data_IF_365773146542
#
_entry.id   IF_365773146542
#
_cell.length_a   1.000
_cell.length_b   1.000
_cell.length_c   1.000
_cell.angle_alpha   90.00
_cell.angle_beta   90.00
_cell.angle_gamma   90.00
#
_symmetry.space_group_name_H-M   'P 1'
#
loop_
_entity.id
_entity.type
_entity.pdbx_description
1 polymer ?
#
# COMPACT_ATOMS: atom_id res chain seq x y z
N UNK A 1 -10.99 30.80 -2.09
CA UNK A 1 -11.25 29.89 -3.00
C UNK A 1 -12.98 29.80 -2.36
N UNK A 2 -13.77 29.94 -3.97
CA UNK A 2 -15.05 30.28 -4.05
C UNK A 2 -16.15 29.12 -3.33
N UNK A 3 -15.60 27.60 -2.96
CA UNK A 3 -16.01 26.97 -2.58
C UNK A 3 -15.47 26.30 -1.24
N UNK A 4 -15.06 27.42 -0.42
CA UNK A 4 -14.62 27.42 1.58
C UNK A 4 -15.69 27.42 2.18
N UNK A 5 -16.11 26.22 3.08
CA UNK A 5 -17.16 26.08 4.21
C UNK A 5 -18.35 25.85 3.51
N UNK A 6 -18.11 25.46 2.15
CA UNK A 6 -18.97 25.11 1.35
C UNK A 6 -19.10 23.36 0.74
N UNK A 7 -20.30 22.89 0.95
CA UNK A 7 -20.59 21.42 -0.05
C UNK A 7 -20.15 21.66 -1.39
N UNK A 8 -19.30 20.62 -1.79
CA UNK A 8 -18.99 20.62 -2.97
C UNK A 8 -19.77 19.31 -3.92
N UNK A 9 -20.22 19.73 -4.97
CA UNK A 9 -20.41 18.71 -5.94
C UNK A 9 -19.87 17.65 -6.90
N UNK A 10 -19.61 17.03 -6.67
CA UNK A 10 -18.35 16.60 -7.90
C UNK A 10 -18.45 14.96 -7.84
N UNK A 11 -17.61 14.27 -9.03
CA UNK A 11 -17.80 13.21 -9.45
C UNK A 11 -17.09 12.37 -8.80
N UNK A 12 -16.92 10.60 -8.66
CA UNK A 12 -16.53 10.06 -7.79
C UNK A 12 -16.58 8.28 -8.10
N UNK A 13 -15.88 7.50 -8.40
CA UNK A 13 -16.07 6.18 -8.24
C UNK A 13 -16.16 5.55 -6.87
N UNK A 14 -17.74 4.97 -7.42
CA UNK A 14 -18.18 4.34 -5.72
C UNK A 14 -18.58 2.85 -5.83
N UNK A 15 -17.31 2.06 -5.59
CA UNK A 15 -18.05 0.78 -4.84
C UNK A 15 -19.50 0.23 -3.83
N UNK A 16 -19.94 0.04 -4.86
CA UNK A 16 -21.51 -0.33 -3.78
C UNK A 16 -21.34 -1.82 -3.00
N UNK A 17 -20.55 -2.40 -3.23
CA UNK A 17 -20.40 -3.72 -2.83
C UNK A 17 -19.31 -4.49 -3.28
N UNK A 18 -19.04 -5.77 -2.85
CA UNK A 18 -17.97 -6.41 -3.11
C UNK A 18 -18.40 -7.28 -4.87
N UNK A 19 -17.44 -7.49 -5.66
CA UNK A 19 -17.60 -8.02 -6.80
C UNK A 19 -18.39 -7.16 -7.63
N UNK A 20 -19.03 -5.97 -7.46
CA UNK A 20 -19.31 -4.99 -8.43
C UNK A 20 -18.66 -4.04 -9.18
N UNK A 21 -18.77 -4.05 -10.32
CA UNK A 21 -17.76 -2.72 -10.92
C UNK A 21 -17.76 -1.74 -10.08
N UNK A 22 -17.26 -0.40 -10.27
CA UNK A 22 -17.00 0.90 -9.73
C UNK A 22 -18.47 1.42 -10.69
N UNK A 23 -18.96 2.45 -9.74
CA UNK A 23 -19.91 3.03 -10.66
C UNK A 23 -19.42 4.54 -10.48
N UNK A 24 -19.22 5.94 -11.85
CA UNK A 24 -18.97 6.99 -12.02
C UNK A 24 -20.67 7.96 -11.50
N UNK A 25 -20.32 8.24 -10.58
CA UNK A 25 -21.48 8.91 -9.76
C UNK A 25 -21.41 10.31 -9.18
N UNK A 26 -22.48 11.55 -8.83
CA UNK A 26 -22.06 12.70 -8.22
C UNK A 26 -22.43 12.38 -6.84
N UNK A 27 -21.53 12.94 -6.49
CA UNK A 27 -21.58 12.99 -4.86
C UNK A 27 -21.22 14.42 -4.01
N UNK A 28 -21.73 14.17 -2.79
CA UNK A 28 -21.66 15.52 -2.03
C UNK A 28 -20.77 15.53 -1.36
N UNK A 29 -19.85 16.57 -1.37
CA UNK A 29 -18.73 16.16 -0.17
C UNK A 29 -18.67 17.63 1.14
N UNK A 30 -18.74 17.12 2.40
CA UNK A 30 -19.14 18.46 2.78
C UNK A 30 -17.33 19.37 3.44
N UNK A 31 -17.59 20.49 3.59
CA UNK A 31 -16.17 21.01 4.41
C UNK A 31 -15.61 20.24 5.43
N UNK A 32 -14.36 20.60 5.34
CA UNK A 32 -14.10 19.90 6.69
C UNK A 32 -13.97 20.40 7.77
N UNK A 33 -14.49 19.70 9.03
CA UNK A 33 -14.21 20.34 10.27
C UNK A 33 -12.86 20.86 10.86
N UNK A 34 -12.88 20.65 12.62
CA UNK A 34 -11.18 21.02 13.04
C UNK A 34 -10.47 20.18 12.48
N UNK A 35 -9.02 19.76 12.17
CA UNK A 35 -8.25 19.42 12.13
C UNK A 35 -8.49 18.36 10.60
N UNK A 36 -9.32 18.68 9.84
CA UNK A 36 -9.19 18.21 8.35
C UNK A 36 -9.07 18.65 7.69
N UNK A 37 -8.56 18.75 6.38
CA UNK A 37 -8.30 19.19 5.18
C UNK A 37 -8.95 18.47 3.61
N UNK A 38 -9.45 19.44 3.25
CA UNK A 38 -10.12 19.06 1.90
C UNK A 38 -9.58 19.12 0.76
N UNK A 39 -9.13 18.10 -0.25
CA UNK A 39 -7.84 18.00 -1.20
C UNK A 39 -9.09 17.99 -2.38
N UNK A 40 -8.73 18.60 -3.77
CA UNK A 40 -8.78 18.16 -4.75
C UNK A 40 -7.68 17.34 -5.43
N UNK A 41 -8.04 16.13 -5.77
CA UNK A 41 -6.93 15.36 -6.21
C UNK A 41 -6.98 15.45 -7.92
N UNK A 42 -5.58 14.99 -8.10
CA UNK A 42 -5.45 15.61 -9.46
C UNK A 42 -5.18 14.43 -10.38
N UNK A 43 -4.52 13.59 -9.30
CA UNK A 43 -4.27 12.09 -9.99
C UNK A 43 -3.98 11.13 -8.62
N UNK A 44 -4.41 9.70 -9.28
CA UNK A 44 -4.35 8.39 -8.43
C UNK A 44 -4.12 7.06 -9.26
N UNK A 45 -3.31 6.73 -8.61
CA UNK A 45 -2.97 5.23 -9.24
C UNK A 45 -3.69 3.97 -8.62
N UNK A 46 -3.98 3.02 -9.71
CA UNK A 46 -4.79 1.96 -9.27
C UNK A 46 -3.82 0.68 -8.73
N UNK A 47 -3.88 0.49 -7.33
CA UNK A 47 -3.34 -0.06 -6.96
C UNK A 47 -3.85 -1.57 -6.52
N UNK A 48 -3.21 -2.88 -6.43
CA UNK A 48 -4.31 -4.09 -6.48
C UNK A 48 -4.66 -4.06 -4.95
N UNK A 49 -3.87 -3.53 -3.79
CA UNK A 49 -5.46 -3.41 -2.64
C UNK A 49 -6.20 -2.73 -3.24
N UNK A 50 -6.56 -1.56 -3.83
CA UNK A 50 -8.01 -1.50 -3.85
C UNK A 50 -8.99 -2.73 -4.92
N UNK A 51 -8.31 -3.40 -5.64
CA UNK A 51 -8.65 -4.79 -6.40
C UNK A 51 -9.26 -5.22 -5.38
N UNK A 52 -8.04 -5.91 -3.83
CA UNK A 52 -8.59 -6.58 -3.16
C UNK A 52 -9.33 -6.15 -2.22
N UNK A 53 -9.88 -5.39 -2.32
CA UNK A 53 -11.60 -4.47 -1.52
C UNK A 53 -12.45 -4.87 -2.27
N UNK A 54 -12.58 -4.64 -3.93
CA UNK A 54 -13.52 -5.06 -4.88
C UNK A 54 -13.54 -6.22 -5.13
N UNK A 55 -12.69 -7.56 -5.41
CA UNK A 55 -12.42 -8.84 -5.24
C UNK A 55 -13.17 -9.35 -3.88
N UNK A 56 -13.26 -9.24 -2.62
CA UNK A 56 -13.97 -9.88 -1.80
C UNK A 56 -11.99 -10.34 -1.12
N UNK A 57 -11.09 -10.17 -1.32
CA UNK A 57 -9.81 -10.55 -0.38
C UNK A 57 -9.82 -9.96 0.59
N UNK A 58 -10.00 -8.53 0.68
CA UNK A 58 -9.97 -7.95 2.29
C UNK A 58 -11.54 -7.73 2.54
N UNK A 59 -11.89 -8.24 3.44
CA UNK A 59 -13.66 -8.91 3.74
C UNK A 59 -14.48 -7.54 4.88
N UNK A 60 -13.45 -7.44 5.38
CA UNK A 60 -13.74 -6.14 6.54
C UNK A 60 -14.11 -4.79 5.93
N UNK A 61 -14.00 -4.46 4.73
CA UNK A 61 -14.48 -3.35 4.13
C UNK A 61 -15.39 -3.16 4.28
N UNK A 62 -16.91 -2.11 4.70
CA UNK A 62 -17.53 -1.66 4.76
C UNK A 62 -17.95 -0.65 3.37
N UNK A 63 -19.19 -0.82 2.87
CA UNK A 63 -19.76 -0.39 1.47
C UNK A 63 -21.12 0.12 1.68
N UNK A 64 -21.53 0.95 0.56
CA UNK A 64 -20.89 1.73 -0.31
C UNK A 64 -19.75 2.86 0.34
N UNK A 65 -18.31 2.56 -0.81
CA UNK A 65 -17.19 3.21 -0.35
C UNK A 65 -16.49 3.60 -1.44
N UNK A 66 -15.60 4.64 -1.50
CA UNK A 66 -14.93 5.01 -2.43
C UNK A 66 -13.36 4.99 -2.01
N UNK A 67 -12.67 3.87 -2.90
CA UNK A 67 -11.69 3.62 -2.85
C UNK A 67 -10.44 4.14 -3.31
N UNK A 68 -9.27 3.90 -3.65
CA UNK A 68 -8.62 4.11 -3.98
C UNK A 68 -7.55 5.25 -2.63
N UNK A 69 -5.93 4.88 -2.71
CA UNK A 69 -5.09 5.38 -1.87
C UNK A 69 -4.06 5.73 -2.49
N UNK A 70 -3.60 6.23 -3.15
CA UNK A 70 -2.63 6.37 -4.08
C UNK A 70 -2.82 7.38 -4.74
N UNK A 71 -3.21 8.63 -4.18
CA UNK A 71 -3.49 9.79 -4.71
C UNK A 71 -2.20 11.29 -4.77
N UNK A 72 -2.29 12.13 -5.29
CA UNK A 72 -2.24 13.31 -4.64
C UNK A 72 -2.40 14.22 -5.74
N UNK A 73 -3.07 15.71 -5.22
CA UNK A 73 -3.52 16.51 -5.27
C UNK A 73 -3.19 17.54 -4.71
N UNK A 74 -4.15 19.24 -4.76
CA UNK A 74 -3.84 20.02 -4.13
C UNK A 74 -5.18 20.27 -3.15
N UNK A 75 -4.48 21.08 -2.01
CA UNK A 75 -5.39 21.66 -1.19
C UNK A 75 -6.63 22.86 -1.31
N UNK A 76 -7.85 22.51 -1.20
CA UNK A 76 -9.05 22.82 -1.61
C UNK A 76 -9.06 23.75 -0.03
N UNK A 77 -9.27 23.53 0.78
CA UNK A 77 -9.68 24.19 2.20
C UNK A 77 -9.05 23.77 3.37
N UNK A 78 -9.15 23.68 4.66
CA UNK A 78 -8.41 23.54 5.75
C UNK A 78 -9.63 23.70 7.22
N UNK A 79 -9.80 23.19 7.79
CA UNK A 79 -10.58 23.10 9.19
C UNK A 79 -9.86 23.82 10.11
N UNK A 80 -10.65 24.26 11.17
CA UNK A 80 -9.95 24.85 12.43
C UNK A 80 -8.48 24.49 12.88
N UNK A 81 -7.70 25.01 13.20
CA UNK A 81 -7.09 24.35 13.99
C UNK A 81 -5.49 23.35 13.39
N UNK A 82 -5.60 23.41 11.81
CA UNK A 82 -4.72 22.95 10.99
C UNK A 82 -3.89 23.91 11.02
N UNK A 83 -2.65 23.32 10.69
CA UNK A 83 -1.27 24.35 11.18
C UNK A 83 -0.31 24.39 10.21
N UNK A 84 0.19 23.54 8.90
CA UNK A 84 0.87 23.42 8.50
C UNK A 84 0.79 23.43 7.24
N UNK A 85 -0.91 22.99 6.70
CA UNK A 85 -1.41 22.85 5.34
C UNK A 85 -1.60 24.03 5.13
N UNK A 86 -2.22 24.82 4.07
CA UNK A 86 -3.18 25.86 3.41
C UNK A 86 -3.51 25.33 2.15
N UNK A 87 -4.21 26.07 1.97
CA UNK A 87 -5.12 26.06 0.30
C UNK A 87 -4.25 27.05 -0.58
N UNK A 88 -3.92 25.81 -1.50
CA UNK A 88 -3.02 25.96 -2.75
C UNK A 88 -1.81 25.12 -2.57
N UNK A 89 -1.86 24.28 -1.33
CA UNK A 89 -0.47 23.27 -1.31
C UNK A 89 -0.57 22.26 -1.84
N UNK A 90 0.37 21.60 -2.64
CA UNK A 90 0.45 20.01 -3.10
C UNK A 90 0.33 19.31 -2.40
N UNK A 91 -0.28 18.31 -2.23
CA UNK A 91 -0.01 17.12 -1.60
C UNK A 91 0.03 15.81 -1.45
N UNK A 92 0.13 14.66 -0.70
CA UNK A 92 -0.25 13.25 -0.75
C UNK A 92 -0.84 12.79 0.48
N UNK A 93 -2.06 12.06 0.41
CA UNK A 93 -2.77 11.78 1.40
C UNK A 93 -2.13 10.42 1.61
N UNK A 94 -2.20 9.85 2.83
CA UNK A 94 -1.28 9.01 3.66
C UNK A 94 -2.26 7.77 4.48
N UNK A 95 -2.17 6.79 4.03
CA UNK A 95 -3.17 5.93 4.39
C UNK A 95 -2.94 5.24 4.93
N UNK A 96 -1.39 5.38 5.95
CA UNK A 96 -0.53 5.38 6.85
C UNK A 96 -0.60 6.82 7.84
N UNK A 97 -1.48 6.90 8.75
CA UNK A 97 -0.91 8.05 9.42
C UNK A 97 -0.20 8.68 10.05
N UNK A 98 0.81 9.99 10.54
CA UNK A 98 1.49 10.09 11.48
C UNK A 98 1.17 11.13 12.36
N UNK A 99 0.86 10.76 13.14
CA UNK A 99 -0.08 11.79 14.44
C UNK A 99 1.10 11.98 15.66
N UNK A 100 2.66 11.72 15.32
CA UNK A 100 3.63 12.26 16.14
C UNK A 100 3.84 11.81 17.15
N UNK A 101 2.89 11.25 18.00
CA UNK A 101 2.38 11.40 19.60
C UNK A 101 2.05 9.93 20.16
N UNK A 102 1.80 8.71 19.45
CA UNK A 102 1.54 7.52 19.56
C UNK A 102 2.76 6.57 20.05
N UNK A 103 2.63 5.69 20.77
CA UNK A 103 3.94 4.89 20.94
C UNK A 103 4.43 4.34 19.34
N UNK A 104 3.84 3.84 18.60
CA UNK A 104 4.42 3.64 17.23
C UNK A 104 4.84 4.99 16.33
N UNK A 105 4.64 6.10 16.29
CA UNK A 105 5.13 7.55 15.88
C UNK A 105 6.38 7.66 16.83
N UNK A 106 6.48 7.39 18.32
CA UNK A 106 7.61 7.68 18.66
C UNK A 106 8.55 6.57 18.91
N UNK A 107 8.27 5.60 18.08
CA UNK A 107 9.37 4.44 17.84
C UNK A 107 9.87 4.45 16.70
N UNK A 108 11.54 4.87 16.71
CA UNK A 108 12.11 4.53 15.36
C UNK A 108 12.41 3.35 14.42
N UNK A 109 11.50 2.28 14.78
CA UNK A 109 11.58 0.95 14.41
C UNK A 109 10.06 0.58 13.71
N UNK A 110 9.02 1.40 13.93
CA UNK A 110 7.86 1.50 13.43
C UNK A 110 7.15 2.68 12.46
N UNK A 111 6.44 2.42 11.79
CA UNK A 111 5.53 3.59 10.91
C UNK A 111 4.14 3.53 11.05
N UNK A 112 3.29 2.35 11.67
CA UNK A 112 2.12 2.25 11.92
C UNK A 112 1.32 2.77 13.06
N UNK A 113 1.00 3.84 12.89
CA UNK A 113 0.57 4.81 13.72
C UNK A 113 -0.57 4.13 14.19
N UNK A 114 -0.93 4.54 15.80
CA UNK A 114 -2.18 3.53 16.38
C UNK A 114 -3.43 4.32 16.13
N UNK A 115 -3.53 5.53 15.34
CA UNK A 115 -4.71 6.11 14.36
C UNK A 115 -5.10 5.67 13.21
N UNK A 116 -4.42 4.65 12.51
CA UNK A 116 -4.60 3.96 11.58
C UNK A 116 -5.82 3.55 11.05
N UNK A 117 -6.48 3.21 9.90
CA UNK A 117 -7.95 2.76 9.65
C UNK A 117 -7.59 1.74 8.60
N UNK A 118 -7.28 0.75 9.09
CA UNK A 118 -6.33 -0.99 9.08
C UNK A 118 -7.14 -1.91 9.99
N UNK A 119 -7.86 -2.60 9.86
CA UNK A 119 -8.65 -3.29 10.67
C UNK A 119 -10.26 -3.63 11.07
N UNK A 120 -10.80 -3.91 12.53
CA UNK A 120 -12.09 -3.86 12.27
C UNK A 120 -12.84 -3.11 12.56
N UNK A 121 -12.61 -1.54 12.17
CA UNK A 121 -13.16 -0.05 12.42
C UNK A 121 -12.62 0.19 11.61
N UNK A 122 -13.23 0.04 9.95
CA UNK A 122 -12.97 0.66 9.01
C UNK A 122 -14.14 1.78 8.14
N UNK A 123 -13.20 2.84 7.60
CA UNK A 123 -13.96 3.40 6.42
C UNK A 123 -14.39 4.90 6.88
N UNK A 124 -14.27 5.46 8.19
CA UNK A 124 -14.97 6.57 8.77
C UNK A 124 -13.69 7.42 8.92
N UNK A 125 -13.46 8.55 8.98
CA UNK A 125 -12.57 9.77 9.74
C UNK A 125 -12.67 9.44 11.31
N UNK A 126 -11.29 9.98 11.66
CA UNK A 126 -11.30 9.82 13.29
C UNK A 126 -12.12 10.22 13.81
N UNK A 127 -13.35 11.23 13.96
CA UNK A 127 -14.10 11.85 14.54
C UNK A 127 -15.69 10.59 14.19
N UNK A 128 -15.66 9.88 13.74
CA UNK A 128 -16.53 8.96 13.39
C UNK A 128 -17.41 8.75 12.48
N UNK A 129 -17.70 9.85 11.61
CA UNK A 129 -18.08 10.23 10.83
C UNK A 129 -17.63 10.33 9.43
N UNK A 130 -18.50 10.16 7.88
CA UNK A 130 -18.46 10.53 6.87
C UNK A 130 -18.47 12.30 6.27
N UNK A 131 -17.60 12.44 5.42
CA UNK A 131 -17.64 13.63 4.50
C UNK A 131 -18.40 13.49 3.44
N UNK A 132 -18.80 12.71 3.21
CA UNK A 132 -19.37 11.82 1.61
C UNK A 132 -20.71 11.29 1.85
N UNK A 133 -21.52 11.98 1.16
CA UNK A 133 -22.89 11.49 0.79
C UNK A 133 -23.07 11.33 -0.82
N UNK A 134 -24.06 10.46 -0.92
CA UNK A 134 -24.15 9.79 -2.44
C UNK A 134 -25.86 9.88 -2.70
N UNK A 135 -26.93 10.24 -3.30
CA UNK A 135 -27.90 9.86 -2.69
C UNK A 135 -28.74 9.91 -1.12
N UNK A 136 -28.32 11.22 -0.98
CA UNK A 136 -28.70 11.43 0.52
C UNK A 136 -28.29 10.46 1.79
N UNK A 137 -27.41 9.03 0.73
CA UNK A 137 -26.98 8.39 2.03
C UNK A 137 -25.00 8.24 2.39
N UNK A 138 -24.43 8.26 3.43
CA UNK A 138 -23.01 8.45 3.09
C UNK A 138 -22.93 7.19 3.17
N UNK A 139 -21.25 7.83 2.71
CA UNK A 139 -20.53 6.63 1.71
C UNK A 139 -19.34 6.77 2.77
N UNK A 140 -18.41 5.32 2.99
CA UNK A 140 -17.35 5.28 3.75
C UNK A 140 -16.61 5.59 2.99
N UNK A 141 -15.45 6.18 3.88
CA UNK A 141 -13.86 6.26 3.68
C UNK A 141 -13.18 4.70 3.26
N UNK A 142 -12.10 4.91 2.63
CA UNK A 142 -11.20 4.15 2.73
C UNK A 142 -9.58 4.06 2.80
N UNK A 143 -9.16 3.72 3.94
CA UNK A 143 -7.74 3.73 4.63
C UNK A 143 -7.56 5.28 5.03
N UNK A 144 -8.76 6.13 5.14
CA UNK A 144 -8.30 7.54 5.60
C UNK A 144 -8.17 7.93 3.93
N UNK A 145 -8.20 7.82 3.12
CA UNK A 145 -7.71 8.50 1.51
C UNK A 145 -9.05 8.74 0.97
N UNK A 146 -9.44 7.49 0.23
CA UNK A 146 -10.55 7.71 -0.68
C UNK A 146 -10.12 8.75 -1.96
N UNK A 147 -9.31 8.30 -2.63
CA UNK A 147 -8.73 9.00 -3.56
C UNK A 147 -9.54 8.89 -4.94
N UNK A 148 -10.42 7.89 -4.82
CA UNK A 148 -11.36 7.66 -6.46
C UNK A 148 -12.47 8.18 -6.48
N UNK A 149 -12.08 10.06 -6.11
CA UNK A 149 -13.27 11.31 -6.50
C UNK A 149 -12.19 12.68 -6.50
N UNK A 150 -13.43 13.62 -7.60
CA UNK A 150 -12.49 14.64 -7.66
C UNK A 150 -12.09 15.26 -6.28
N UNK A 151 -12.84 15.67 -5.53
CA UNK A 151 -12.71 15.87 -3.77
C UNK A 151 -12.67 15.34 -2.88
N UNK A 152 -11.93 14.77 -2.07
CA UNK A 152 -11.79 14.33 -0.70
C UNK A 152 -11.47 15.12 0.48
N UNK A 153 -11.81 14.41 2.03
CA UNK A 153 -12.06 15.33 3.25
C UNK A 153 -11.04 14.18 4.19
N UNK A 154 -9.84 14.59 4.45
CA UNK A 154 -8.90 13.86 5.05
C UNK A 154 -8.58 14.65 6.67
N UNK A 155 -8.04 14.01 7.75
CA UNK A 155 -7.17 14.02 8.77
C UNK A 155 -5.86 14.63 8.53
N UNK A 156 -5.34 15.67 9.10
CA UNK A 156 -4.49 16.08 9.38
C UNK A 156 -3.28 15.44 8.88
N UNK A 157 -2.97 14.41 9.92
CA UNK A 157 -2.40 13.38 10.20
C UNK A 157 -1.84 12.68 9.46
N UNK A 158 -3.52 12.77 8.26
CA UNK A 158 -3.14 11.77 6.76
C UNK A 158 -2.74 12.42 5.65
N UNK A 159 -2.59 13.71 5.58
CA UNK A 159 -1.49 14.65 4.30
C UNK A 159 -0.68 15.00 4.83
N UNK A 160 0.04 14.57 3.51
CA UNK A 160 1.93 15.03 3.63
C UNK A 160 1.63 16.57 2.84
N UNK A 161 2.32 17.94 3.01
CA UNK A 161 2.78 18.43 2.07
C UNK A 161 3.89 18.22 1.35
N UNK A 162 3.76 18.13 -0.12
CA UNK A 162 4.75 18.18 -1.02
C UNK A 162 5.46 19.34 -1.75
N UNK A 163 6.66 19.29 -2.59
CA UNK A 163 7.20 20.04 -3.51
C UNK A 163 6.28 20.83 -4.11
N UNK A 164 6.44 22.15 -4.42
CA UNK A 164 5.11 23.12 -5.30
C UNK A 164 5.05 22.76 -6.60
N UNK A 165 6.57 22.09 -6.68
CA UNK A 165 6.78 22.00 -8.59
C UNK A 165 6.90 20.08 -8.63
N UNK A 166 6.54 19.91 -7.96
CA UNK A 166 6.14 18.14 -7.66
C UNK A 166 5.44 18.05 -9.44
N UNK A 167 5.57 17.38 -10.21
CA UNK A 167 4.80 16.65 -10.84
C UNK A 167 3.25 15.44 -10.55
N UNK A 168 2.18 16.22 -10.19
CA UNK A 168 1.24 15.43 -9.70
C UNK A 168 1.23 13.69 -10.11
N UNK A 169 0.87 13.57 -11.31
CA UNK A 169 0.90 12.67 -12.19
C UNK A 169 1.92 11.57 -12.08
N UNK A 170 2.90 12.08 -11.63
CA UNK A 170 4.09 10.75 -11.10
C UNK A 170 3.96 10.58 -9.73
N UNK A 171 4.36 11.81 -9.06
CA UNK A 171 4.58 11.69 -7.59
C UNK A 171 3.00 10.87 -7.13
N UNK A 172 2.23 10.94 -7.35
CA UNK A 172 0.81 9.91 -7.22
C UNK A 172 1.36 8.41 -6.16
N UNK A 173 2.32 7.75 -7.13
CA UNK A 173 3.01 6.77 -6.71
C UNK A 173 4.04 6.43 -5.23
N UNK A 174 4.07 7.64 -4.77
CA UNK A 174 4.68 7.35 -3.47
C UNK A 174 4.04 7.46 -2.34
N UNK A 175 2.65 8.04 -2.53
CA UNK A 175 1.99 7.60 -1.41
C UNK A 175 1.68 5.85 -1.46
N UNK A 176 1.96 5.07 -2.31
CA UNK A 176 2.06 3.66 -2.02
C UNK A 176 3.23 2.66 -2.61
N UNK A 177 2.91 2.79 -3.77
CA UNK A 177 3.77 1.53 -4.79
C UNK A 177 4.55 1.11 -4.74
N UNK A 178 5.26 2.70 -4.90
CA UNK A 178 7.25 3.08 -4.99
C UNK A 178 7.37 2.81 -3.81
N UNK A 179 7.13 3.85 -2.89
CA UNK A 179 7.37 3.93 -1.08
C UNK A 179 7.49 2.70 -0.68
N UNK A 180 6.87 2.13 -0.71
CA UNK A 180 6.40 0.16 -0.13
C UNK A 180 7.78 -0.70 -0.77
N UNK A 181 7.67 -0.45 -2.12
CA UNK A 181 8.50 -0.93 -2.38
C UNK A 181 10.30 -0.85 -2.14
N UNK A 182 10.50 0.46 -2.50
CA UNK A 182 11.96 1.16 -2.15
C UNK A 182 12.03 1.08 -0.85
N UNK A 183 11.04 1.35 -0.11
CA UNK A 183 11.46 1.21 1.47
C UNK A 183 11.59 -0.52 1.91
N UNK A 184 10.78 -1.14 1.35
CA UNK A 184 10.98 -2.51 1.59
C UNK A 184 12.80 -2.81 1.61
N UNK A 185 13.05 -2.75 0.75
CA UNK A 185 14.72 -3.25 0.42
C UNK A 185 15.64 -2.36 1.41
N UNK A 186 15.51 -0.88 0.80
CA UNK A 186 16.52 0.13 1.64
C UNK A 186 16.13 0.42 3.10
N UNK A 187 15.12 0.02 4.00
CA UNK A 187 14.93 0.72 5.13
C UNK A 187 14.45 -0.63 6.20
N UNK A 188 13.81 -1.77 5.50
CA UNK A 188 13.06 -3.02 6.16
C UNK A 188 14.43 -3.66 6.14
N UNK A 189 14.37 -4.46 4.77
CA UNK A 189 15.77 -5.36 4.92
C UNK A 189 16.79 -4.83 4.69
N UNK A 190 16.87 -3.50 4.55
CA UNK A 190 18.65 -3.14 4.94
C UNK A 190 20.03 -3.50 3.94
N UNK A 191 18.97 -4.26 2.72
CA UNK A 191 20.21 -4.72 1.14
C UNK A 191 21.17 -3.91 1.37
N UNK A 192 22.56 -5.24 1.62
CA UNK A 192 23.68 -4.44 1.72
C UNK A 192 23.85 -4.64 0.06
N UNK A 193 25.62 -3.99 -0.25
CA UNK A 193 26.46 -4.11 -1.05
C UNK A 193 27.44 -5.41 -1.52
N UNK A 194 27.00 -5.99 -2.72
CA UNK A 194 27.11 -6.88 -2.95
C UNK A 194 26.66 -8.15 -2.37
N UNK A 195 25.40 -8.00 -2.01
CA UNK A 195 24.16 -9.03 -1.53
C UNK A 195 23.70 -9.91 -3.14
N UNK A 196 22.40 -10.70 -2.61
CA UNK A 196 22.42 -11.57 -3.44
C UNK A 196 20.49 -11.47 -3.46
N UNK A 197 19.64 -10.78 -4.31
CA UNK A 197 18.61 -10.55 -3.46
C UNK A 197 17.31 -11.93 -4.98
N UNK A 198 16.47 -11.82 -3.90
CA UNK A 198 15.11 -12.09 -5.12
C UNK A 198 13.90 -11.95 -4.72
N UNK A 199 12.66 -11.14 -5.82
CA UNK A 199 11.59 -10.50 -5.59
C UNK A 199 11.02 -11.52 -6.56
N UNK A 200 9.69 -11.77 -5.90
CA UNK A 200 8.51 -12.55 -6.35
C UNK A 200 7.38 -11.77 -6.77
N UNK A 201 6.88 -11.34 -7.69
CA UNK A 201 6.17 -10.67 -8.13
C UNK A 201 6.56 -9.36 -8.41
N UNK A 202 6.32 -9.00 -10.15
CA UNK A 202 7.17 -8.07 -10.96
C UNK A 202 5.86 -6.97 -11.05
N UNK A 203 5.21 -6.40 -10.04
CA UNK A 203 3.58 -5.40 -10.25
C UNK A 203 4.81 -4.19 -9.75
N UNK A 204 4.23 -3.37 -9.81
CA UNK A 204 4.90 -1.69 -9.43
C UNK A 204 5.32 -2.29 -7.89
N UNK A 205 4.96 -2.50 -7.03
CA UNK A 205 5.60 -2.87 -5.56
C UNK A 205 7.31 -3.37 -5.95
N UNK A 206 6.90 -4.53 -6.39
CA UNK A 206 8.23 -6.19 -7.14
C UNK A 206 9.37 -4.89 -7.75
N UNK A 207 8.93 -4.26 -8.80
CA UNK A 207 9.48 -2.89 -9.29
C UNK A 207 10.04 -2.17 -8.62
N UNK A 208 9.11 -1.89 -7.75
CA UNK A 208 10.47 -0.61 -7.24
C UNK A 208 11.07 -1.33 -5.96
N UNK A 209 11.03 -2.44 -5.23
CA UNK A 209 11.78 -3.10 -4.59
C UNK A 209 13.11 -3.90 -5.54
N UNK A 210 12.69 -4.04 -6.83
CA UNK A 210 14.19 -4.25 -7.80
C UNK A 210 15.10 -2.67 -7.66
N UNK A 211 14.68 -1.54 -7.84
CA UNK A 211 14.87 -0.36 -7.69
C UNK A 211 15.54 -0.64 -6.07
N UNK A 212 15.09 -0.05 -5.34
CA UNK A 212 15.59 -0.18 -3.93
C UNK A 212 17.27 -1.27 -3.71
N UNK A 213 16.66 -2.84 -3.89
CA UNK A 213 17.85 -3.28 -4.37
C UNK A 213 19.03 -2.95 -5.13
N UNK A 214 19.23 -2.18 -6.23
CA UNK A 214 20.09 -1.97 -7.18
C UNK A 214 20.75 -0.72 -6.81
N UNK A 215 19.74 0.49 -5.63
CA UNK A 215 20.41 1.46 -5.36
C UNK A 215 21.32 1.32 -3.85
N UNK A 216 20.91 -0.11 -3.24
CA UNK A 216 21.33 -0.22 -2.12
C UNK A 216 22.71 -0.93 -2.60
N UNK A 217 23.16 -1.41 -3.82
CA UNK A 217 24.66 -1.91 -4.50
C UNK A 217 24.26 -3.36 -4.63
N UNK A 218 22.94 -4.45 -4.60
CA UNK A 218 23.23 -6.04 -4.36
C UNK A 218 23.72 -6.10 -6.25
N UNK A 219 24.69 -7.25 -6.08
CA UNK A 219 25.68 -7.92 -6.99
C UNK A 219 24.53 -8.78 -8.29
N UNK A 220 23.45 -9.47 -7.22
CA UNK A 220 22.58 -10.16 -8.40
C UNK A 220 21.15 -9.61 -7.97
N UNK A 221 20.11 -9.68 -8.69
CA UNK A 221 18.95 -9.71 -8.49
C UNK A 221 18.25 -9.97 -8.84
N UNK A 222 17.46 -11.47 -8.72
CA UNK A 222 16.66 -12.49 -9.60
C UNK A 222 15.31 -11.93 -9.46
N UNK A 223 14.65 -11.58 -10.24
CA UNK A 223 13.41 -11.30 -10.29
C UNK A 223 12.43 -12.63 -10.61
N UNK A 224 11.16 -12.82 -10.25
CA UNK A 224 10.79 -14.30 -10.46
C UNK A 224 8.81 -13.61 -10.28
N UNK A 225 8.53 -13.94 -11.50
CA UNK A 225 7.11 -14.22 -11.81
C UNK A 225 6.16 -14.88 -12.89
N UNK A 226 5.06 -15.75 -12.79
CA UNK A 226 4.84 -16.23 -13.91
C UNK A 226 4.53 -15.63 -15.03
N UNK A 227 4.30 -14.21 -15.03
CA UNK A 227 4.00 -13.74 -16.31
C UNK A 227 5.81 -13.20 -17.19
N UNK A 228 6.19 -13.72 -18.21
CA UNK A 228 7.29 -13.38 -18.64
C UNK A 228 7.53 -11.73 -19.46
N UNK A 229 6.05 -11.62 -19.64
CA UNK A 229 6.25 -9.88 -20.56
C UNK A 229 6.74 -8.64 -19.60
N UNK A 230 6.66 -9.31 -18.42
CA UNK A 230 7.37 -8.37 -17.04
C UNK A 230 8.80 -8.28 -16.88
N UNK A 231 9.27 -9.40 -17.69
CA UNK A 231 10.55 -9.77 -17.40
C UNK A 231 11.99 -8.75 -18.06
N UNK A 232 11.13 -7.77 -19.31
CA UNK A 232 12.24 -6.66 -19.56
C UNK A 232 12.10 -5.60 -19.03
N UNK A 233 10.74 -5.06 -18.19
CA UNK A 233 10.51 -3.92 -17.67
C UNK A 233 11.28 -4.09 -16.02
N UNK A 234 11.41 -5.40 -15.43
CA UNK A 234 12.24 -5.74 -14.39
C UNK A 234 13.48 -5.92 -14.80
N UNK A 235 14.19 -6.12 -15.61
CA UNK A 235 15.39 -6.18 -16.16
C UNK A 235 16.29 -4.35 -16.13
N UNK A 236 15.58 -3.49 -17.28
CA UNK A 236 15.72 -2.14 -16.86
C UNK A 236 15.39 -1.37 -15.96
N UNK A 237 14.91 -2.05 -14.94
CA UNK A 237 14.65 -1.49 -13.37
C UNK A 237 15.76 -2.30 -12.51
N UNK A 238 16.49 -2.91 -13.18
CA UNK A 238 17.10 -3.83 -12.15
C UNK A 238 17.58 -5.11 -11.60
N UNK A 239 16.51 -5.63 -12.10
CA UNK A 239 16.93 -7.18 -12.36
C UNK A 239 17.73 -7.75 -13.48
N UNK A 240 19.15 -8.96 -12.62
CA UNK A 240 19.91 -9.22 -13.21
C UNK A 240 19.44 -10.71 -14.05
N UNK A 241 18.69 -11.13 -13.77
CA UNK A 241 18.46 -12.59 -14.06
C UNK A 241 16.29 -12.15 -13.99
N UNK A 242 15.70 -12.89 -14.77
CA UNK A 242 14.15 -13.27 -14.26
C UNK A 242 14.11 -14.50 -15.08
N UNK A 243 13.34 -15.15 -13.62
CA UNK A 243 12.62 -16.92 -13.78
C UNK A 243 11.09 -16.85 -13.85
N UNK A 244 10.85 -17.58 -14.55
CA UNK A 244 9.44 -18.10 -14.34
C UNK A 244 9.12 -19.26 -13.74
N UNK A 245 8.71 -19.69 -12.61
CA UNK A 245 8.86 -20.23 -11.96
C UNK A 245 8.08 -22.11 -12.66
N UNK A 246 7.06 -21.41 -13.77
CA UNK A 246 6.64 -22.51 -14.70
C UNK A 246 7.37 -23.31 -15.74
N UNK A 247 8.65 -22.54 -16.06
CA UNK A 247 10.05 -22.97 -17.00
C UNK A 247 10.67 -24.45 -15.85
N UNK A 248 10.24 -24.50 -15.23
CA UNK A 248 10.76 -25.68 -14.17
C UNK A 248 10.15 -26.87 -13.20
N UNK A 249 10.45 -28.57 -13.61
CA UNK A 249 10.19 -29.37 -12.76
C UNK A 249 9.89 -29.35 -11.34
N UNK A 250 11.08 -28.68 -10.55
CA UNK A 250 11.48 -28.54 -9.22
C UNK A 250 10.50 -27.82 -8.86
N UNK A 251 10.21 -27.62 -6.91
CA UNK A 251 10.33 -26.43 -6.46
C UNK A 251 11.35 -25.27 -6.66
N UNK A 252 10.58 -23.57 -6.98
CA UNK A 252 11.39 -22.38 -7.19
C UNK A 252 12.00 -22.18 -6.44
N UNK A 253 12.37 -22.52 -4.86
CA UNK A 253 13.20 -22.09 -3.96
C UNK A 253 14.52 -22.89 -3.87
N UNK A 254 14.36 -24.57 -4.68
CA UNK A 254 14.92 -25.26 -4.98
C UNK A 254 16.36 -24.47 -6.32
N UNK A 255 15.60 -24.67 -7.40
CA UNK A 255 16.14 -23.59 -8.47
C UNK A 255 16.93 -22.49 -8.15
N UNK A 256 16.09 -21.66 -7.15
CA UNK A 256 17.11 -20.00 -6.43
C UNK A 256 18.13 -20.58 -5.88
N UNK A 257 17.83 -21.88 -4.95
CA UNK A 257 19.34 -22.22 -4.19
C UNK A 257 20.64 -22.53 -4.99
N UNK A 258 20.06 -22.95 -5.87
CA UNK A 258 21.24 -24.03 -6.87
C UNK A 258 21.23 -22.55 -7.90
N UNK A 259 20.71 -21.37 -8.20
CA UNK A 259 21.15 -20.25 -9.00
C UNK A 259 22.15 -19.20 -7.82
N UNK A 260 22.01 -19.58 -6.56
CA UNK A 260 22.83 -18.16 -5.72
C UNK A 260 24.02 -19.67 -4.89
N UNK A 261 24.11 -20.14 -5.14
CA UNK A 261 25.52 -20.92 -4.84
C UNK A 261 25.10 -21.76 -3.29
N UNK A 262 24.08 -21.80 -2.93
CA UNK A 262 23.77 -21.46 -1.57
C UNK A 262 22.46 -21.45 -0.64
N UNK A 263 22.28 -19.99 -1.27
CA UNK A 263 21.19 -19.26 -0.88
C UNK A 263 21.41 -17.65 -0.83
N UNK A 264 19.87 -16.96 -1.01
CA UNK A 264 19.92 -15.81 -1.47
C UNK A 264 19.99 -14.87 0.00
N UNK A 265 20.73 -14.21 0.27
CA UNK A 265 20.77 -13.02 1.20
C UNK A 265 18.87 -12.27 1.72
N UNK A 266 18.56 -12.08 0.61
CA UNK A 266 17.34 -10.91 1.31
C UNK A 266 16.51 -11.84 -0.14
N UNK A 267 14.73 -11.78 0.69
CA UNK A 267 13.93 -12.29 -0.57
C UNK A 267 12.93 -11.52 -0.20
N UNK A 268 12.16 -11.19 -1.25
CA UNK A 268 10.70 -9.92 -0.83
C UNK A 268 9.55 -10.66 -1.70
N UNK A 269 8.32 -10.76 -1.21
CA UNK A 269 7.22 -11.18 -1.58
C UNK A 269 6.40 -10.12 -2.11
N UNK A 270 6.06 -9.77 -3.35
CA UNK A 270 5.20 -9.06 -3.69
C UNK A 270 4.16 -9.26 -4.26
N UNK A 271 3.17 -10.23 -4.01
CA UNK A 271 2.28 -10.63 -4.82
C UNK A 271 0.85 -10.98 -3.69
N UNK A 272 1.39 -11.44 -2.55
CA UNK A 272 0.16 -11.73 -1.39
C UNK A 272 -0.44 -13.14 -1.26
N UNK A 273 0.85 -13.92 -1.86
CA UNK A 273 0.26 -15.65 -1.75
C UNK A 273 0.81 -16.38 -0.88
N UNK A 274 -0.01 -17.06 0.25
CA UNK A 274 0.65 -17.53 1.53
C UNK A 274 1.36 -18.76 0.84
N UNK A 275 1.45 -19.63 -0.17
CA UNK A 275 1.86 -20.29 -0.57
C UNK A 275 3.70 -20.00 -1.14
N UNK A 276 3.37 -18.55 -1.49
CA UNK A 276 5.11 -18.56 -1.91
C UNK A 276 5.85 -18.17 -0.62
N UNK A 277 5.25 -17.27 0.29
CA UNK A 277 5.33 -16.51 1.64
C UNK A 277 6.13 -17.81 2.11
N UNK A 278 5.74 -19.07 2.52
CA UNK A 278 5.96 -20.14 3.65
C UNK A 278 7.41 -21.02 3.37
N UNK A 279 7.57 -21.01 2.08
CA UNK A 279 8.42 -22.07 1.14
C UNK A 279 9.44 -21.44 1.77
N UNK A 280 10.11 -21.73 2.39
CA UNK A 280 11.58 -21.58 3.14
C UNK A 280 12.70 -21.71 1.70
N UNK A 281 13.37 -20.16 1.04
CA UNK A 281 14.73 -20.62 0.25
C UNK A 281 15.85 -19.97 1.26
N UNK A 282 15.93 -21.53 1.25
CA UNK A 282 17.15 -21.60 2.53
C UNK A 282 17.32 -21.15 3.61
N UNK A 283 18.65 -20.43 3.68
CA UNK A 283 19.06 -19.41 5.50
C UNK A 283 18.40 -17.55 5.27
N UNK A 284 17.37 -17.53 4.03
CA UNK A 284 17.11 -16.17 3.92
C UNK A 284 16.45 -15.74 4.83
N UNK A 285 16.18 -14.79 5.37
CA UNK A 285 15.96 -13.81 6.10
C UNK A 285 13.85 -13.43 5.98
N UNK A 286 12.73 -13.81 5.73
CA UNK A 286 11.72 -13.67 5.02
C UNK A 286 11.75 -12.13 5.47
N UNK A 287 11.33 -11.08 4.79
CA UNK A 287 10.34 -9.73 5.26
C UNK A 287 9.33 -9.86 4.01
N UNK A 288 8.12 -9.91 4.97
CA UNK A 288 6.41 -9.90 4.28
C UNK A 288 6.93 -8.10 4.59
N UNK A 289 6.26 -7.28 3.45
CA UNK A 289 6.26 -6.15 4.01
C UNK A 289 4.63 -6.20 4.32
N UNK A 290 4.34 -5.89 5.72
CA UNK A 290 3.44 -6.41 6.76
C UNK A 290 3.52 -8.07 7.75
N UNK A 291 4.18 -7.94 8.32
CA UNK A 291 3.65 -8.93 10.07
C UNK A 291 4.95 -8.54 11.01
N UNK A 292 4.80 -7.46 11.97
CA UNK A 292 5.07 -7.61 12.80
C UNK A 292 5.65 -9.14 14.08
N UNK A 293 6.82 -9.69 13.42
CA UNK A 293 7.16 -10.67 14.60
C UNK A 293 7.85 -10.20 16.16
N UNK A 294 6.79 -9.94 17.03
CA UNK A 294 7.49 -10.23 18.35
C UNK A 294 6.82 -11.46 19.29
N UNK A 295 8.05 -11.81 19.33
CA UNK A 295 8.40 -13.54 20.19
C UNK A 295 8.30 -14.55 19.48
N UNK A 296 9.72 -15.12 18.71
CA UNK A 296 9.99 -16.08 18.48
C UNK A 296 10.84 -16.97 19.18
N UNK A 297 10.84 -17.59 20.58
CA UNK A 297 11.35 -18.71 21.25
C UNK A 297 11.23 -19.68 20.74
N UNK A 298 11.74 -20.58 20.19
CA UNK A 298 11.59 -21.83 19.91
C UNK A 298 10.73 -23.24 21.25
N UNK A 299 9.87 -23.04 21.18
CA UNK A 299 9.10 -24.57 21.77
C UNK A 299 8.76 -25.41 20.61
N UNK A 300 10.24 -26.46 21.22
CA UNK A 300 9.89 -27.73 20.48
C UNK A 300 8.23 -28.60 20.62
N UNK A 301 7.93 -29.17 19.66
CA UNK A 301 7.15 -29.89 19.83
C UNK A 301 5.76 -29.95 20.08
N UNK A 302 4.48 -29.79 19.39
CA UNK A 302 3.48 -30.63 19.89
C UNK A 302 2.76 -30.78 18.13
N UNK A 303 3.06 -32.05 17.62
CA UNK A 303 1.60 -32.64 16.55
C UNK A 303 0.61 -32.35 16.73
N UNK A 304 -0.62 -31.96 16.07
CA UNK A 304 -1.82 -32.69 15.96
C UNK A 304 -2.24 -31.88 14.71
N UNK A 305 -2.73 -33.67 14.20
CA UNK A 305 -3.15 -33.77 13.39
C UNK A 305 -4.92 -33.71 13.20
N UNK A 306 -5.39 -32.34 12.24
CA UNK A 306 -6.60 -32.40 11.95
C UNK A 306 -7.62 -33.36 11.23
N UNK A 307 -8.23 -34.32 11.92
CA UNK A 307 -8.94 -35.51 11.10
C UNK A 307 -10.09 -34.13 10.15
N UNK A 308 -10.19 -34.98 9.36
CA UNK A 308 -11.36 -35.08 7.98
C UNK A 308 -12.45 -35.56 9.06
N UNK A 309 -14.15 -34.66 9.45
CA UNK A 309 -14.66 -35.76 9.07
C UNK A 309 -15.93 -34.80 8.07
N UNK A 310 -15.65 -35.64 7.28
CA UNK A 310 -17.33 -36.06 6.38
C UNK A 310 -17.26 -36.74 5.37
N UNK A 311 -17.67 -38.32 5.94
CA UNK A 311 -17.62 -39.83 5.41
C UNK A 311 -16.69 -39.76 4.76
#
# INVERSE_FOLDING_TARGET
>A
MATAGKVIKCKAAIAWGPKQPLTIEDIEVAPPKAHEVRVKIVATGICRSDDHVLSGAISDMKFPAILGHEGAGIVESVGEGVKNIKPGDKVIPLFVPQCGECRSCTNSRSNLCDKHDIGPYIGLLLDKTSRITCNGKPVYNFLSTSTFTEYTVLDEICVAKIDDNAPLDKVCLIGCGFSTGYGSAVKTAKVEPGSSCAVFGLGGVGLSVLIGCKVAGAAKIIGVDTNPDKFAKAKELGATECINPNDYKEPIHEVLAKMSDGGLDYTFECIGNTKVMVKKCGYALYLCALLKRSTLTPLYGTTIYSKNSTT
#
